data_IF_147183182828
#
_entry.id   IF_147183182828
#
_cell.length_a   1.000
_cell.length_b   1.000
_cell.length_c   1.000
_cell.angle_alpha   90.00
_cell.angle_beta   90.00
_cell.angle_gamma   90.00
#
_symmetry.space_group_name_H-M   'P 1'
#
loop_
_entity.id
_entity.type
_entity.pdbx_description
1 polymer ?
#
# COMPACT_ATOMS: atom_id res chain seq x y z
N UNK A 1 10.66 -1.76 -4.79
CA UNK A 1 10.01 -0.38 -3.25
C UNK A 1 10.10 0.81 -3.98
N UNK A 2 8.88 1.39 -3.38
CA UNK A 2 8.49 2.59 -4.21
C UNK A 2 7.88 3.78 -2.68
N UNK A 3 8.67 5.25 -2.61
CA UNK A 3 7.82 5.52 -1.28
C UNK A 3 6.54 6.23 -2.37
N UNK A 4 5.70 6.30 -1.53
CA UNK A 4 4.19 7.37 -1.53
C UNK A 4 4.39 8.57 -0.59
N UNK A 5 4.50 9.55 -0.77
CA UNK A 5 4.45 11.42 -0.66
C UNK A 5 2.79 11.84 -0.40
N UNK A 6 2.51 12.49 0.64
CA UNK A 6 1.44 12.94 1.05
C UNK A 6 1.17 13.54 2.66
N UNK A 7 0.00 13.79 2.65
CA UNK A 7 -0.38 14.74 4.24
C UNK A 7 -1.18 13.04 4.94
N UNK A 8 -0.75 13.23 6.40
CA UNK A 8 -1.26 12.27 7.47
C UNK A 8 -2.58 12.18 7.00
N UNK A 9 -3.45 10.95 7.18
CA UNK A 9 -4.86 10.47 6.74
C UNK A 9 -5.36 10.55 5.44
N UNK A 10 -4.20 10.93 4.23
CA UNK A 10 -4.46 10.80 2.97
C UNK A 10 -4.39 9.16 3.15
N UNK A 11 -5.71 8.52 1.92
CA UNK A 11 -5.79 7.22 2.13
C UNK A 11 -4.93 6.35 0.58
N UNK A 12 -4.35 5.26 0.96
CA UNK A 12 -3.79 4.78 0.25
C UNK A 12 -4.09 3.26 -0.02
N UNK A 13 -4.47 3.01 -1.38
CA UNK A 13 -5.42 1.62 -1.79
C UNK A 13 -4.05 1.19 -1.90
N UNK A 14 -4.09 -0.44 -1.82
CA UNK A 14 -2.68 -1.77 -2.67
C UNK A 14 -3.40 -2.34 -3.08
N UNK A 15 -3.35 -3.17 -4.12
CA UNK A 15 -3.67 -4.26 -4.55
C UNK A 15 -2.96 -4.90 -5.73
N UNK A 16 -2.98 -5.99 -5.73
CA UNK A 16 -1.53 -7.20 -6.55
C UNK A 16 -2.62 -6.95 -7.94
N UNK A 17 -1.47 -6.39 -8.60
CA UNK A 17 -1.70 -6.40 -10.23
C UNK A 17 -1.36 -7.72 -11.21
N UNK A 18 -2.47 -8.21 -11.69
CA UNK A 18 -1.90 -9.50 -12.68
C UNK A 18 -1.83 -10.81 -12.41
N UNK A 19 -2.14 -11.10 -10.79
CA UNK A 19 -1.59 -11.92 -10.15
C UNK A 19 -1.59 -11.71 -8.53
N UNK A 20 -1.28 -13.32 -8.31
CA UNK A 20 -0.58 -12.91 -6.28
C UNK A 20 0.70 -11.94 -6.91
N UNK A 21 1.17 -11.04 -5.37
CA UNK A 21 2.01 -10.11 -5.28
C UNK A 21 2.33 -11.22 -3.60
N UNK A 22 3.88 -11.04 -3.76
CA UNK A 22 4.22 -11.91 -2.22
C UNK A 22 5.69 -11.05 -1.68
N UNK A 23 5.50 -10.90 -0.31
CA UNK A 23 6.63 -9.90 0.14
C UNK A 23 6.45 -8.86 0.09
N UNK A 24 5.20 -8.81 0.37
CA UNK A 24 4.57 -7.14 0.27
C UNK A 24 4.78 -6.94 2.22
N UNK A 25 5.67 -5.69 2.02
CA UNK A 25 5.52 -4.89 3.22
C UNK A 25 5.06 -3.19 2.94
N UNK A 26 4.67 -3.08 4.08
CA UNK A 26 4.01 -1.72 4.03
C UNK A 26 4.24 -1.08 5.51
N UNK A 27 5.13 0.61 5.45
CA UNK A 27 5.44 0.99 6.25
C UNK A 27 5.22 2.48 6.19
N UNK A 28 5.20 3.39 7.50
CA UNK A 28 4.19 4.33 6.98
C UNK A 28 3.07 4.55 7.20
N UNK A 29 1.92 3.56 7.20
CA UNK A 29 0.83 3.24 7.03
C UNK A 29 0.06 2.88 8.56
N UNK A 30 -1.37 3.22 8.60
CA UNK A 30 -1.78 2.55 9.90
C UNK A 30 -2.12 1.38 9.87
N UNK A 31 -2.44 0.85 8.79
CA UNK A 31 -2.18 -1.21 8.85
C UNK A 31 -0.75 -1.80 7.95
N UNK A 32 0.53 -1.55 8.94
CA UNK A 32 1.34 -2.09 8.14
C UNK A 32 1.66 -3.68 7.61
N UNK A 33 1.75 -3.98 6.81
CA UNK A 33 1.75 -5.67 6.44
C UNK A 33 3.27 -5.49 6.04
N UNK A 34 3.95 -6.84 6.78
CA UNK A 34 5.72 -7.73 7.26
C UNK A 34 5.60 -8.61 5.82
N UNK A 35 6.25 -8.81 4.76
CA UNK A 35 6.91 -9.50 4.05
C UNK A 35 5.40 -10.56 3.59
N UNK A 36 4.28 -9.90 3.39
CA UNK A 36 2.69 -11.09 3.08
C UNK A 36 2.42 -11.54 1.81
N UNK A 37 1.58 -11.78 1.52
CA UNK A 37 1.26 -12.55 0.23
C UNK A 37 -0.35 -11.50 0.01
N UNK A 38 -0.60 -11.03 -0.91
CA UNK A 38 -1.39 -10.28 -1.64
C UNK A 38 -2.18 -11.04 -2.63
N UNK A 39 -3.59 -11.84 -2.22
CA UNK A 39 -4.08 -12.45 -3.29
C UNK A 39 -4.83 -11.50 -4.26
N UNK A 40 -5.62 -12.06 -5.58
CA UNK A 40 -6.47 -11.03 -6.18
C UNK A 40 -8.01 -11.40 -4.98
N UNK A 41 -8.57 -10.27 -4.75
CA UNK A 41 -10.16 -10.11 -3.97
C UNK A 41 -9.61 -9.72 -2.56
N UNK A 42 -8.38 -10.17 -2.16
CA UNK A 42 -7.46 -9.65 -0.60
C UNK A 42 -8.30 -8.17 -0.65
N UNK A 43 -8.32 -7.65 0.41
CA UNK A 43 -8.57 -5.68 0.75
C UNK A 43 -7.62 -5.63 2.07
N UNK A 44 -6.42 -6.44 2.45
CA UNK A 44 -5.74 -6.19 3.41
C UNK A 44 -4.95 -4.99 3.29
N UNK A 45 -4.72 -4.33 1.98
CA UNK A 45 -4.55 -2.97 1.17
C UNK A 45 -5.32 -1.79 1.22
N UNK A 46 -6.50 -2.16 1.47
CA UNK A 46 -7.42 -1.64 0.80
C UNK A 46 -7.66 -0.03 1.94
N UNK A 47 -8.01 0.64 1.63
CA UNK A 47 -8.35 2.14 2.01
C UNK A 47 -7.67 2.22 3.22
N UNK A 48 -5.24 2.35 3.09
CA UNK A 48 -4.97 1.72 4.54
C UNK A 48 -4.31 3.97 4.42
N UNK A 49 -4.30 4.10 5.80
CA UNK A 49 -4.36 5.64 5.95
C UNK A 49 -2.53 5.96 6.12
N UNK A 50 -2.40 7.16 5.49
CA UNK A 50 -0.58 7.95 6.28
C UNK A 50 -0.35 8.24 7.36
N UNK A 51 0.41 7.77 8.11
CA UNK A 51 0.65 7.98 9.74
C UNK A 51 1.51 9.46 9.70
N UNK A 52 1.90 9.73 8.31
CA UNK A 52 3.09 10.50 8.53
C UNK A 52 3.03 11.50 7.13
N UNK A 53 4.09 12.12 6.67
CA UNK A 53 4.36 12.82 4.88
C UNK A 53 4.76 11.74 4.12
N UNK A 54 4.57 10.41 4.90
CA UNK A 54 5.70 9.70 3.65
C UNK A 54 5.35 7.93 4.33
N UNK A 55 5.15 7.20 3.11
CA UNK A 55 5.32 5.53 3.24
C UNK A 55 5.63 4.66 2.09
N UNK A 56 5.98 3.55 2.23
CA UNK A 56 6.95 2.88 1.80
C UNK A 56 6.08 1.52 0.91
N UNK A 57 5.93 1.12 0.15
CA UNK A 57 5.63 0.12 -0.50
C UNK A 57 6.90 -0.97 -0.54
N UNK A 58 6.51 -2.05 -1.04
CA UNK A 58 7.88 -2.87 -1.59
C UNK A 58 7.06 -4.37 -1.65
N UNK A 59 7.47 -5.07 -2.75
CA UNK A 59 6.97 -6.10 -2.99
C UNK A 59 7.97 -6.80 -3.86
N UNK A 60 8.53 -8.37 -3.28
CA UNK A 60 9.64 -9.39 -3.44
C UNK A 60 8.92 -10.07 -4.94
N UNK A 61 7.91 -10.18 -5.10
CA UNK A 61 7.58 -10.85 -6.37
C UNK A 61 5.83 -10.37 -6.35
N UNK A 62 5.95 -10.51 -8.05
CA UNK A 62 4.48 -9.80 -8.81
C UNK A 62 5.03 -8.46 -8.80
N UNK A 63 3.35 -7.76 -8.98
CA UNK A 63 3.34 -6.45 -9.33
C UNK A 63 1.88 -5.44 -8.28
N UNK A 64 2.32 -4.81 -7.98
CA UNK A 64 0.98 -3.78 -7.22
C UNK A 64 0.98 -2.53 -8.09
N UNK A 65 -0.57 -2.55 -7.72
CA UNK A 65 -1.02 -1.03 -8.42
C UNK A 65 -1.49 -0.24 -6.92
N UNK A 66 -1.08 0.54 -6.83
CA UNK A 66 -0.61 1.84 -5.65
C UNK A 66 -1.62 3.10 -6.16
N UNK A 67 -2.98 3.04 -5.27
CA UNK A 67 -3.74 4.47 -5.91
C UNK A 67 -3.69 5.11 -4.65
N UNK A 68 -3.35 6.32 -4.52
CA UNK A 68 -3.14 7.18 -3.48
C UNK A 68 -4.57 8.35 -3.76
N UNK A 69 -5.19 8.46 -2.77
CA UNK A 69 -6.38 9.13 -2.46
C UNK A 69 -6.70 10.33 -1.58
N UNK A 70 -5.73 11.68 -2.15
CA UNK A 70 -5.46 12.69 -1.39
C UNK A 70 -7.26 13.67 -1.10
N UNK A 71 -6.90 13.93 -0.32
CA UNK A 71 -8.02 14.98 -0.04
C UNK A 71 -7.57 16.24 0.16
N UNK A 72 -7.59 16.88 -0.92
CA UNK A 72 -7.31 18.33 -1.20
C UNK A 72 -8.40 19.28 -0.43
N UNK A 73 -8.15 20.43 0.08
CA UNK A 73 -9.03 21.10 0.43
C UNK A 73 -9.52 21.97 -0.94
#
# INVERSE_FOLDING_TARGET
SRAVEGDPQDSVSIFPLSGPAAGVTLEGLEYPLENATLEPGDTLGFHNELIGNEARVSVGKGALLVVQETESP
#
